data_IF_991105404102
#
_entry.id   IF_991105404102
#
_cell.length_a   1.000
_cell.length_b   1.000
_cell.length_c   1.000
_cell.angle_alpha   90.00
_cell.angle_beta   90.00
_cell.angle_gamma   90.00
#
_symmetry.space_group_name_H-M   'P 1'
#
loop_
_entity.id
_entity.type
_entity.pdbx_description
1 polymer ?
#
# COMPACT_ATOMS: atom_id res chain seq x y z
N UNK A 1 3.60 -10.74 25.00
CA UNK A 1 4.66 -11.30 25.46
C UNK A 1 5.13 -11.99 24.03
N UNK A 2 6.11 -11.14 23.22
CA UNK A 2 6.67 -11.50 21.70
C UNK A 2 7.60 -12.44 22.08
N UNK A 3 7.36 -13.87 21.77
CA UNK A 3 8.76 -14.62 21.77
C UNK A 3 9.40 -15.00 20.44
N UNK A 4 10.72 -14.35 20.81
CA UNK A 4 11.65 -14.51 19.45
C UNK A 4 12.26 -15.92 18.71
N UNK A 5 11.98 -16.71 19.73
CA UNK A 5 12.70 -18.00 19.40
C UNK A 5 11.65 -18.75 18.35
N UNK A 6 10.12 -18.82 18.25
CA UNK A 6 9.56 -19.06 17.39
C UNK A 6 10.14 -18.69 15.90
N UNK A 7 9.92 -19.41 15.12
CA UNK A 7 10.82 -19.30 13.86
C UNK A 7 9.85 -18.43 12.98
N UNK A 8 10.52 -17.37 12.30
CA UNK A 8 9.51 -16.66 10.88
C UNK A 8 8.73 -17.33 10.40
N UNK A 9 9.01 -18.67 10.38
CA UNK A 9 7.93 -20.27 9.40
C UNK A 9 6.53 -20.84 10.07
N UNK A 10 5.92 -19.85 10.76
CA UNK A 10 5.12 -20.36 11.28
C UNK A 10 4.09 -21.45 10.25
N UNK A 11 4.23 -20.69 9.23
CA UNK A 11 3.25 -20.86 7.66
C UNK A 11 4.28 -21.52 6.75
N UNK A 12 4.68 -22.58 6.42
CA UNK A 12 6.51 -22.21 5.67
C UNK A 12 6.03 -22.35 4.22
N UNK A 13 4.81 -22.62 3.99
CA UNK A 13 4.47 -22.88 2.70
C UNK A 13 3.31 -21.93 2.21
N UNK A 14 3.08 -21.05 3.04
CA UNK A 14 1.63 -20.51 3.07
C UNK A 14 1.66 -19.12 2.25
N UNK A 15 0.90 -18.60 0.82
CA UNK A 15 1.03 -17.26 0.59
C UNK A 15 1.10 -16.06 1.40
N UNK A 16 2.08 -15.23 1.42
CA UNK A 16 2.28 -14.14 2.00
C UNK A 16 0.44 -13.32 2.13
N UNK A 17 -0.09 -13.16 0.49
CA UNK A 17 -1.03 -12.49 0.18
C UNK A 17 -2.59 -13.12 0.43
N UNK A 18 -2.58 -14.27 0.06
CA UNK A 18 -3.83 -15.16 0.27
C UNK A 18 -3.90 -15.98 1.06
N UNK A 19 -2.47 -16.42 1.94
CA UNK A 19 -2.86 -17.44 3.26
C UNK A 19 -3.16 -19.05 2.87
N UNK A 20 -3.35 -19.61 1.49
CA UNK A 20 -3.08 -20.83 1.03
C UNK A 20 -1.50 -20.94 0.95
N UNK A 21 -2.00 -22.32 1.43
CA UNK A 21 -0.59 -23.47 1.14
C UNK A 21 -0.25 -23.74 0.02
N UNK A 22 0.60 -23.04 -0.85
CA UNK A 22 1.01 -23.22 -2.38
C UNK A 22 2.28 -22.41 -2.51
N UNK A 23 2.96 -22.68 -2.17
CA UNK A 23 4.41 -22.43 -2.73
C UNK A 23 5.57 -23.74 -1.75
N UNK A 24 6.54 -23.47 -1.87
CA UNK A 24 7.02 -24.96 -1.60
C UNK A 24 8.16 -24.29 -0.76
N UNK A 25 8.63 -23.33 -0.49
CA UNK A 25 8.80 -22.59 0.33
C UNK A 25 8.93 -21.28 0.73
N UNK A 26 8.95 -20.01 1.46
CA UNK A 26 8.70 -18.70 1.78
C UNK A 26 10.26 -18.46 0.91
N UNK A 27 9.90 -17.40 0.39
CA UNK A 27 11.06 -16.06 -0.12
C UNK A 27 12.03 -16.51 -1.15
N UNK A 28 11.26 -17.73 -1.92
CA UNK A 28 11.94 -18.24 -3.14
C UNK A 28 11.61 -18.06 -4.70
N UNK A 29 11.28 -16.62 -4.53
CA UNK A 29 10.20 -16.52 -5.52
C UNK A 29 9.16 -16.92 -6.74
N UNK A 30 8.51 -18.33 -5.82
CA UNK A 30 7.27 -18.99 -6.04
C UNK A 30 6.00 -18.05 -6.55
N UNK A 31 5.37 -18.17 -7.48
CA UNK A 31 4.39 -17.30 -7.63
C UNK A 31 2.95 -18.37 -7.34
N UNK A 32 2.60 -17.99 -6.39
CA UNK A 32 0.88 -18.70 -5.33
C UNK A 32 0.30 -18.59 -7.13
N UNK A 33 -0.28 -19.68 -7.14
CA UNK A 33 -1.17 -20.52 -8.08
C UNK A 33 -3.07 -19.81 -8.31
N UNK A 34 -3.07 -19.46 -6.72
CA UNK A 34 -4.37 -18.89 -6.28
C UNK A 34 -4.36 -17.29 -6.64
N UNK A 35 -3.58 -16.84 -6.11
CA UNK A 35 -3.73 -15.55 -5.87
C UNK A 35 -2.94 -14.70 -7.00
N UNK A 36 -1.61 -15.41 -7.27
CA UNK A 36 -0.84 -14.41 -8.29
C UNK A 36 0.52 -14.11 -7.70
N UNK A 37 0.34 -13.70 -7.01
CA UNK A 37 1.18 -13.11 -6.08
C UNK A 37 2.95 -13.78 -5.46
N UNK A 38 3.83 -12.70 -6.00
CA UNK A 38 5.35 -13.38 -6.14
C UNK A 38 5.84 -13.13 -5.02
N UNK A 39 6.38 -14.50 -3.97
CA UNK A 39 7.06 -14.42 -3.03
C UNK A 39 8.01 -13.74 -2.87
N UNK A 40 8.77 -12.91 -2.48
CA UNK A 40 9.71 -12.29 -2.74
C UNK A 40 10.33 -11.96 -1.37
N UNK A 41 9.83 -12.95 -0.42
CA UNK A 41 9.98 -13.12 1.20
C UNK A 41 9.34 -11.63 1.56
N UNK A 42 8.89 -10.86 0.93
CA UNK A 42 7.83 -10.09 1.96
C UNK A 42 6.70 -10.34 2.72
N UNK A 43 6.60 -10.17 3.85
CA UNK A 43 5.37 -10.34 4.99
C UNK A 43 5.43 -9.28 6.25
N UNK A 44 4.61 -9.45 7.05
CA UNK A 44 3.42 -8.20 7.87
C UNK A 44 4.61 -6.92 8.39
N UNK A 45 5.93 -7.28 8.57
CA UNK A 45 6.85 -6.76 8.88
C UNK A 45 7.14 -5.05 7.74
N UNK A 46 7.03 -5.70 6.72
CA UNK A 46 7.05 -4.74 5.69
C UNK A 46 5.78 -4.81 4.18
N UNK A 47 4.69 -5.25 5.03
CA UNK A 47 3.05 -5.69 4.16
C UNK A 47 2.76 -4.21 3.06
N UNK A 48 3.14 -2.49 3.49
CA UNK A 48 2.95 -1.38 2.80
C UNK A 48 3.90 -1.50 2.25
N UNK A 49 5.37 -1.54 1.89
CA UNK A 49 6.49 -1.39 1.31
C UNK A 49 6.04 -1.95 -0.21
N UNK A 50 5.97 -1.06 -1.67
CA UNK A 50 5.93 -1.79 -2.99
C UNK A 50 7.21 -1.93 -3.33
N UNK A 51 7.86 -3.46 -3.39
CA UNK A 51 8.82 -3.89 -4.00
C UNK A 51 9.13 -3.80 -5.38
N UNK A 52 8.22 -3.69 -6.48
CA UNK A 52 8.09 -3.24 -7.59
C UNK A 52 8.23 -5.04 -8.26
N UNK A 53 8.66 -5.27 -9.67
CA UNK A 53 9.14 -6.22 -10.14
C UNK A 53 7.47 -7.32 -10.75
N UNK A 54 7.58 -9.02 -10.53
CA UNK A 54 6.18 -9.82 -11.18
C UNK A 54 4.86 -8.89 -10.03
N UNK A 55 5.32 -8.53 -8.99
CA UNK A 55 4.19 -7.77 -8.38
C UNK A 55 3.65 -6.13 -8.70
N UNK A 56 4.33 -5.91 -9.50
CA UNK A 56 3.52 -4.70 -10.14
C UNK A 56 3.88 -3.25 -9.07
N UNK A 57 3.17 -2.59 -9.42
CA UNK A 57 3.05 -1.28 -8.54
C UNK A 57 2.51 -1.20 -6.86
N UNK A 58 2.04 -3.09 -6.42
CA UNK A 58 1.02 -2.99 -5.37
C UNK A 58 2.10 -3.38 -4.22
N UNK A 59 1.55 -2.97 -3.10
CA UNK A 59 2.16 -3.83 -1.70
C UNK A 59 1.39 -4.79 -1.46
N UNK A 60 2.04 -5.99 -0.49
CA UNK A 60 1.49 -7.08 -0.11
C UNK A 60 0.00 -6.59 0.69
N UNK A 61 0.04 -5.52 1.40
CA UNK A 61 -1.46 -5.56 1.94
C UNK A 61 -2.52 -4.69 0.78
N UNK A 62 -1.77 -4.14 0.38
CA UNK A 62 -3.36 -4.26 -1.41
C UNK A 62 -3.45 -5.37 -1.96
N UNK A 63 -2.65 -6.22 -2.34
CA UNK A 63 -2.36 -7.39 -2.83
C UNK A 63 -3.55 -8.37 -1.59
N UNK A 64 -3.49 -8.34 -0.25
CA UNK A 64 -4.45 -8.90 0.59
C UNK A 64 -5.65 -8.63 0.74
N UNK A 65 -6.10 -7.38 0.62
CA UNK A 65 -7.49 -6.09 -0.08
C UNK A 65 -7.70 -6.69 -1.07
N UNK A 66 -6.92 -6.87 -2.11
CA UNK A 66 -7.43 -7.14 -3.41
C UNK A 66 -8.09 -8.86 -3.85
N UNK A 67 -7.32 -9.73 -2.87
CA UNK A 67 -7.46 -11.46 -2.93
C UNK A 67 -8.82 -11.28 -2.20
N UNK A 68 -9.24 -10.51 -0.92
CA UNK A 68 -10.09 -10.74 -0.24
C UNK A 68 -11.50 -10.06 -0.95
N UNK A 69 -11.33 -9.15 -1.59
CA UNK A 69 -12.25 -8.40 -2.30
C UNK A 69 -12.20 -9.24 -3.62
N UNK A 70 -11.53 -10.10 -4.27
CA UNK A 70 -12.10 -10.22 -6.35
C UNK A 70 -11.41 -11.43 -6.26
N UNK A 71 -10.47 -12.02 -5.53
CA UNK A 71 -9.71 -13.34 -5.80
C UNK A 71 -8.76 -13.63 -6.28
N UNK A 72 -8.24 -12.46 -6.28
CA UNK A 72 -6.55 -12.08 -7.53
C UNK A 72 -5.85 -11.12 -6.55
N UNK A 73 -4.69 -11.11 -6.41
CA UNK A 73 -3.58 -9.97 -6.11
C UNK A 73 -3.83 -8.45 -6.90
N UNK A 74 -4.26 -8.75 -7.95
CA UNK A 74 -4.46 -7.39 -9.27
C UNK A 74 -5.62 -7.42 -10.02
N UNK A 75 -6.94 -6.89 -9.59
CA UNK A 75 -7.63 -7.02 -10.07
C UNK A 75 -8.08 -7.01 -11.75
N UNK A 76 -6.76 -6.16 -12.60
CA UNK A 76 -7.06 -5.93 -13.98
C UNK A 76 -6.30 -7.65 -14.39
N UNK A 77 -5.57 -8.08 -13.97
CA UNK A 77 -5.01 -9.51 -14.73
C UNK A 77 -5.97 -10.68 -14.95
N UNK A 78 -7.28 -9.73 -15.71
CA UNK A 78 -8.26 -10.60 -15.93
C UNK A 78 -7.78 -11.94 -16.74
N UNK A 79 -6.29 -11.88 -17.12
CA UNK A 79 -5.65 -12.67 -18.16
C UNK A 79 -5.31 -14.35 -17.31
N UNK A 80 -5.13 -13.46 -16.05
CA UNK A 80 -5.21 -14.77 -14.95
C UNK A 80 -5.91 -16.11 -14.24
N UNK A 81 -7.16 -15.02 -14.59
CA UNK A 81 -8.52 -15.51 -13.42
C UNK A 81 -9.11 -16.95 -13.65
N UNK A 82 -8.72 -17.19 -15.41
CA UNK A 82 -9.19 -18.88 -15.42
C UNK A 82 -7.47 -19.67 -15.45
N UNK A 83 -6.50 -19.52 -14.76
CA UNK A 83 -5.59 -20.36 -14.79
C UNK A 83 -5.50 -20.33 -13.15
N UNK A 84 -6.56 -20.14 -12.71
CA UNK A 84 -6.31 -19.82 -10.73
C UNK A 84 -6.63 -21.54 -11.09
N UNK A 85 -5.66 -21.77 -9.53
CA UNK A 85 -6.16 -23.45 -8.92
C UNK A 85 -6.90 -23.22 -7.87
N UNK A 86 -7.80 -23.84 -8.12
CA UNK A 86 -9.11 -24.29 -7.50
C UNK A 86 -8.56 -24.56 -5.84
N UNK A 87 -9.47 -23.76 -4.84
CA UNK A 87 -9.19 -23.98 -3.84
C UNK A 87 -9.81 -25.02 -2.57
N UNK A 88 -10.55 -25.48 -3.63
CA UNK A 88 -10.52 -27.10 -2.57
C UNK A 88 -10.01 -28.19 -2.31
N UNK A 89 -8.73 -27.62 -2.78
CA UNK A 89 -7.62 -29.05 -2.44
C UNK A 89 -6.72 -28.63 -1.31
N UNK A 90 -6.56 -26.90 -1.31
CA UNK A 90 -5.53 -26.36 -0.79
C UNK A 90 -5.67 -25.78 0.59
N UNK A 91 -4.95 -26.11 1.78
CA UNK A 91 -4.77 -25.97 3.19
C UNK A 91 -4.59 -24.07 3.55
N UNK A 92 -5.32 -23.37 3.65
CA UNK A 92 -5.80 -22.18 4.20
C UNK A 92 -5.09 -21.92 5.50
N UNK A 93 -3.60 -22.10 5.62
CA UNK A 93 -2.57 -21.59 6.76
C UNK A 93 -2.96 -20.42 7.28
N UNK A 94 -2.97 -18.99 6.81
CA UNK A 94 -3.53 -17.62 7.31
C UNK A 94 -4.60 -17.34 6.59
N UNK A 95 -5.40 -16.19 7.65
CA UNK A 95 -6.39 -15.96 7.81
C UNK A 95 -6.06 -14.06 7.63
N UNK A 96 -6.69 -13.39 6.63
CA UNK A 96 -7.04 -12.34 7.03
C UNK A 96 -8.49 -11.44 6.88
N UNK A 97 -8.44 -10.69 7.49
CA UNK A 97 -9.88 -9.84 8.01
C UNK A 97 -9.33 -7.92 7.42
N UNK A 98 -10.44 -7.66 6.32
CA UNK A 98 -10.57 -6.56 5.85
C UNK A 98 -12.04 -5.88 6.31
N UNK A 99 -11.80 -4.56 7.48
CA UNK A 99 -12.93 -3.57 7.61
C UNK A 99 -12.72 -2.46 6.99
N UNK A 100 -13.34 -2.29 5.90
CA UNK A 100 -14.14 -1.29 4.64
C UNK A 100 -14.23 0.05 5.35
N UNK A 101 -14.65 -0.48 6.80
CA UNK A 101 -15.00 1.46 7.11
C UNK A 101 -13.85 2.15 8.17
N UNK A 102 -12.77 1.28 8.44
CA UNK A 102 -11.88 1.76 8.79
C UNK A 102 -10.40 1.59 8.02
N UNK A 103 -10.82 0.71 6.76
CA UNK A 103 -9.52 0.37 5.86
C UNK A 103 -8.39 -0.21 6.42
N UNK A 104 -8.46 -1.66 7.09
CA UNK A 104 -7.83 -2.31 8.39
C UNK A 104 -8.03 -3.21 7.70
N UNK A 105 -6.30 -3.63 7.50
CA UNK A 105 -6.42 -4.87 7.02
C UNK A 105 -5.33 -5.77 8.87
N UNK A 106 -6.34 -6.91 8.82
CA UNK A 106 -5.34 -7.84 10.19
C UNK A 106 -5.10 -9.10 10.08
N UNK A 107 -4.52 -9.44 10.57
CA UNK A 107 -4.01 -10.92 10.51
C UNK A 107 -4.13 -11.63 12.42
N UNK A 108 -5.39 -11.77 12.33
CA UNK A 108 -5.78 -11.90 13.67
C UNK A 108 -4.87 -13.35 14.34
N UNK A 109 -4.60 -14.06 13.91
CA UNK A 109 -3.66 -15.03 14.60
C UNK A 109 -2.33 -14.57 14.88
N UNK A 110 -1.86 -13.12 14.28
CA UNK A 110 -0.64 -12.82 14.73
C UNK A 110 -0.75 -11.21 15.83
N UNK A 111 -1.70 -11.28 15.77
CA UNK A 111 -2.28 -9.57 16.32
C UNK A 111 -1.67 -8.51 15.42
N UNK A 112 -1.58 -9.05 14.32
CA UNK A 112 -1.43 -7.92 13.38
C UNK A 112 -2.36 -7.37 12.53
N UNK A 113 -2.15 -6.21 12.74
CA UNK A 113 -3.15 -5.12 11.40
C UNK A 113 -2.35 -3.94 10.95
N UNK A 114 -3.03 -3.47 9.95
CA UNK A 114 -2.30 -1.86 9.93
C UNK A 114 -3.61 -1.79 8.68
N UNK A 115 -3.42 -0.36 8.69
CA UNK A 115 -4.84 0.99 7.47
C UNK A 115 -3.73 0.95 6.86
N UNK A 116 -4.61 0.68 5.21
CA UNK A 116 -4.13 1.09 4.22
C UNK A 116 -4.87 2.92 4.34
N UNK A 117 -3.82 3.80 3.85
CA UNK A 117 -4.45 4.99 3.59
C UNK A 117 -4.20 4.70 2.10
N UNK A 118 -5.81 4.81 1.50
CA UNK A 118 -5.97 4.82 -0.11
C UNK A 118 -4.36 5.30 -0.84
N UNK A 119 -4.17 4.08 -1.52
CA UNK A 119 -3.16 4.76 -2.64
C UNK A 119 -3.89 4.95 -3.92
N UNK A 120 -4.11 5.82 -3.98
CA UNK A 120 -3.61 6.39 -5.34
C UNK A 120 -4.30 5.62 -6.73
N UNK A 121 -5.02 4.86 -6.74
CA UNK A 121 -5.35 3.55 -8.34
C UNK A 121 -6.29 3.98 -8.85
N UNK A 122 -7.04 5.00 -8.09
CA UNK A 122 -7.80 5.51 -9.44
C UNK A 122 -7.24 6.89 -9.84
N UNK A 123 -7.45 6.69 -11.23
CA UNK A 123 -7.18 7.84 -12.63
C UNK A 123 -8.01 8.77 -12.11
N UNK A 124 -8.99 8.53 -11.15
CA UNK A 124 -10.19 9.74 -11.36
C UNK A 124 -10.01 10.90 -10.09
N UNK A 125 -9.02 10.37 -9.13
CA UNK A 125 -9.18 11.11 -8.16
C UNK A 125 -7.73 10.72 -7.01
N UNK A 126 -7.04 11.80 -7.07
CA UNK A 126 -5.98 11.66 -6.26
C UNK A 126 -6.22 12.12 -4.60
N UNK A 127 -4.95 11.29 -4.15
CA UNK A 127 -4.99 11.31 -2.56
C UNK A 127 -4.37 12.69 -1.98
N UNK A 128 -3.51 13.43 -3.16
CA UNK A 128 -3.42 14.62 -2.76
C UNK A 128 -3.44 15.77 -3.84
N UNK A 129 -3.59 17.23 -3.61
CA UNK A 129 -4.45 18.07 -4.71
C UNK A 129 -2.92 18.80 -4.83
N UNK A 130 -3.15 19.80 -5.86
CA UNK A 130 -2.41 20.51 -6.38
C UNK A 130 -2.90 21.77 -5.05
N UNK A 131 -1.89 22.54 -3.98
CA UNK A 131 -2.16 23.29 -3.42
C UNK A 131 -1.67 22.63 -1.72
N UNK A 132 -2.17 21.46 -1.73
CA UNK A 132 -1.85 21.15 0.00
C UNK A 132 -0.14 20.72 0.01
N UNK A 133 -0.50 20.84 1.47
CA UNK A 133 1.07 20.96 2.12
C UNK A 133 1.53 19.47 2.56
N UNK A 134 2.41 19.53 2.28
CA UNK A 134 2.60 18.21 2.61
C UNK A 134 4.09 17.71 3.67
N UNK A 135 4.43 16.66 4.19
CA UNK A 135 5.78 16.20 4.38
C UNK A 135 6.01 15.35 3.74
N UNK A 136 7.70 14.70 3.85
CA UNK A 136 8.41 13.49 3.34
C UNK A 136 8.10 12.47 4.51
N UNK A 137 7.58 11.57 4.08
CA UNK A 137 8.11 10.58 5.16
C UNK A 137 9.88 9.94 4.89
N UNK A 138 10.61 9.86 5.64
CA UNK A 138 11.84 9.98 5.84
C UNK A 138 12.15 8.08 5.77
N UNK A 139 12.19 7.32 5.44
CA UNK A 139 13.05 5.96 5.40
C UNK A 139 14.19 5.62 3.72
N UNK A 140 14.26 4.28 4.29
CA UNK A 140 15.19 3.94 3.12
C UNK A 140 15.14 4.20 1.57
N UNK A 141 14.04 4.62 0.92
CA UNK A 141 13.73 5.68 0.02
C UNK A 141 14.01 7.06 -0.58
N UNK A 142 13.66 7.29 0.87
CA UNK A 142 13.25 9.45 0.81
C UNK A 142 14.16 9.46 2.53
N UNK A 143 15.79 9.93 1.76
CA UNK A 143 16.86 10.11 3.16
C UNK A 143 16.44 10.79 3.67
N UNK A 144 15.58 12.35 2.90
CA UNK A 144 15.89 13.67 3.33
C UNK A 144 14.87 13.79 3.40
N UNK A 145 14.79 14.53 5.17
CA UNK A 145 13.53 15.17 5.80
C UNK A 145 12.98 16.48 4.64
N UNK A 146 11.90 16.50 4.04
CA UNK A 146 11.47 17.64 3.09
C UNK A 146 9.85 17.86 3.65
N UNK A 147 9.39 19.27 3.43
CA UNK A 147 8.28 19.72 3.80
C UNK A 147 8.30 20.71 2.08
N UNK A 148 6.84 21.01 2.32
CA UNK A 148 6.20 21.73 0.58
C UNK A 148 4.99 21.48 0.43
N UNK A 149 4.99 22.10 -0.64
CA UNK A 149 3.49 22.33 -0.91
C UNK A 149 3.32 21.36 -2.54
N UNK A 150 2.71 20.60 -3.17
CA UNK A 150 2.18 20.04 -4.10
C UNK A 150 1.73 20.96 -4.94
N UNK A 151 3.02 21.33 -5.72
CA UNK A 151 2.69 21.86 -7.22
C UNK A 151 2.25 20.82 -8.58
N UNK A 152 2.39 19.79 -8.91
CA UNK A 152 1.73 18.78 -9.73
C UNK A 152 1.61 17.73 -9.43
N UNK A 153 0.57 16.87 -9.90
CA UNK A 153 -0.14 15.85 -9.55
C UNK A 153 -0.05 15.18 -10.97
N UNK A 154 0.65 14.06 -11.60
CA UNK A 154 0.44 13.15 -12.63
C UNK A 154 0.06 12.04 -12.56
N UNK A 155 -0.96 11.14 -13.59
CA UNK A 155 -1.25 9.87 -13.49
C UNK A 155 -0.29 8.69 -14.08
N UNK A 156 0.31 8.01 -13.57
CA UNK A 156 1.41 7.14 -14.35
C UNK A 156 0.68 5.63 -15.22
N UNK A 157 0.23 6.31 -16.22
CA UNK A 157 -1.06 4.91 -16.83
C UNK A 157 -0.03 3.56 -16.54
N UNK A 158 1.17 3.42 -16.82
CA UNK A 158 1.66 1.87 -16.53
C UNK A 158 1.77 1.25 -15.51
N UNK A 159 2.34 2.37 -14.44
CA UNK A 159 2.07 1.79 -13.06
C UNK A 159 0.58 2.19 -12.29
N UNK A 160 -0.42 2.86 -13.12
CA UNK A 160 -1.35 2.77 -12.15
C UNK A 160 -1.62 3.55 -10.98
N UNK A 161 -0.63 4.70 -10.90
CA UNK A 161 -0.71 5.66 -9.58
C UNK A 161 -0.26 6.84 -9.59
N UNK A 162 -0.71 8.06 -8.98
CA UNK A 162 -0.28 8.98 -9.00
C UNK A 162 1.27 9.64 -8.66
N UNK A 163 1.76 10.56 -9.54
CA UNK A 163 3.17 11.52 -9.07
C UNK A 163 3.00 12.40 -8.68
N UNK A 164 3.64 12.78 -7.52
CA UNK A 164 3.10 14.34 -6.90
C UNK A 164 4.71 14.45 -6.82
N UNK A 165 4.81 16.41 -7.41
CA UNK A 165 6.43 16.88 -7.19
C UNK A 165 5.65 17.97 -6.02
N UNK A 166 6.67 18.70 -6.03
CA UNK A 166 6.59 19.49 -4.72
C UNK A 166 7.80 20.80 -4.99
N UNK A 167 7.29 21.70 -4.30
CA UNK A 167 7.84 22.72 -4.16
C UNK A 167 7.91 23.11 -2.70
N UNK A 168 9.39 23.12 -2.46
CA UNK A 168 9.75 23.04 -0.99
C UNK A 168 9.48 24.60 -0.29
N UNK A 169 9.08 24.40 1.14
CA UNK A 169 8.73 25.83 1.91
C UNK A 169 9.77 27.08 1.22
N UNK A 170 10.63 26.83 0.72
CA UNK A 170 11.59 27.90 0.35
C UNK A 170 11.60 28.66 -0.70
N UNK A 171 10.21 27.89 -1.59
CA UNK A 171 10.28 28.30 -3.24
C UNK A 171 10.90 27.78 -4.12
N UNK A 172 11.82 26.25 -4.01
CA UNK A 172 12.49 25.64 -4.61
C UNK A 172 12.02 24.47 -5.56
N UNK A 173 11.51 24.30 -6.73
CA UNK A 173 10.93 23.08 -7.21
C UNK A 173 12.23 21.53 -6.93
N UNK A 174 11.16 20.89 -6.39
CA UNK A 174 12.12 19.50 -5.93
C UNK A 174 12.29 18.69 -6.95
N UNK A 175 12.97 18.33 -7.40
CA UNK A 175 13.02 17.04 -8.85
C UNK A 175 12.42 16.01 -8.77
N UNK A 176 12.75 15.41 -7.67
CA UNK A 176 12.46 14.02 -7.18
C UNK A 176 10.83 13.96 -7.18
N UNK A 177 10.05 13.34 -7.63
CA UNK A 177 8.78 12.45 -7.62
C UNK A 177 8.30 11.95 -6.34
N UNK A 178 7.63 12.04 -5.93
CA UNK A 178 6.58 11.29 -4.75
C UNK A 178 5.72 10.12 -4.91
N UNK A 179 5.24 9.00 -4.34
CA UNK A 179 3.81 8.54 -3.75
C UNK A 179 3.34 8.88 -3.51
N UNK A 180 1.90 8.57 -2.87
CA UNK A 180 1.30 8.90 -1.97
C UNK A 180 2.04 8.47 -0.76
N UNK A 181 2.42 7.17 -0.48
CA UNK A 181 2.95 6.76 0.81
C UNK A 181 4.57 7.35 1.68
N UNK A 182 5.13 8.20 0.52
CA UNK A 182 6.48 8.54 0.51
C UNK A 182 5.81 10.12 1.63
N UNK A 183 4.31 10.42 1.55
CA UNK A 183 3.97 12.10 1.99
C UNK A 183 2.55 12.10 3.06
N UNK A 184 2.97 13.07 3.77
CA UNK A 184 1.75 13.49 4.43
C UNK A 184 1.10 14.30 4.44
N UNK A 185 -0.09 14.91 4.89
CA UNK A 185 -0.32 16.09 4.61
C UNK A 185 -0.13 16.73 6.16
N UNK A 186 0.22 17.88 6.23
CA UNK A 186 0.69 18.89 7.59
C UNK A 186 -0.66 20.21 7.25
N UNK A 187 -1.47 20.05 8.37
CA UNK A 187 -2.15 20.38 8.80
C UNK A 187 -2.33 22.29 8.14
N UNK A 188 -2.76 22.95 7.39
CA UNK A 188 -2.70 24.46 7.20
C UNK A 188 -3.25 24.83 8.35
N UNK A 189 -2.59 25.33 9.57
CA UNK A 189 -3.48 26.60 10.14
C UNK A 189 -4.15 27.55 9.74
N UNK A 190 -5.19 26.93 10.20
CA UNK A 190 -6.59 28.09 9.46
C UNK A 190 -6.70 29.16 10.66
N UNK A 191 -5.52 30.53 10.06
CA UNK A 191 -5.70 31.41 11.00
C UNK A 191 -7.24 32.38 11.04
N UNK A 192 -7.80 32.87 11.82
CA UNK A 192 -8.63 33.33 11.84
C UNK A 192 -8.68 34.81 10.98
N UNK A 193 -9.36 35.01 10.33
CA UNK A 193 -10.08 36.43 10.23
C UNK A 193 -11.64 36.26 10.06
N UNK A 194 -12.18 36.50 11.18
CA UNK A 194 -13.43 37.23 11.24
C UNK A 194 -13.63 38.41 11.20
N UNK A 195 -14.23 39.18 9.97
CA UNK A 195 -13.86 40.30 9.75
C UNK A 195 -15.84 40.75 9.81
N UNK A 196 -15.88 41.50 11.30
CA UNK A 196 -16.82 42.31 11.71
C UNK A 196 -17.19 43.33 10.69
N UNK A 197 -18.52 43.02 9.82
CA UNK A 197 -19.09 43.88 9.26
C UNK A 197 -20.92 44.49 10.03
N UNK A 198 -20.44 44.81 10.95
CA UNK A 198 -21.80 45.79 11.59
C UNK A 198 -22.36 47.09 10.57
N UNK A 199 -23.53 47.36 10.75
CA UNK A 199 -24.58 47.60 10.26
C UNK A 199 -24.57 48.49 8.93
N UNK A 200 -26.05 48.51 8.15
CA UNK A 200 -26.93 49.18 8.06
C UNK A 200 -28.04 48.65 7.98
#
# INVERSE_FOLDING_TARGET
>A
MFDPSLPINRFPNACPCCGYATLDARGEYDICTVCWWEDDGQDNDDANVVRGGPNSNLSLTRARINFLSTGIFQPSRTDLRDKQQLVDSLVQQRFFTFDESTSTIAEPALDWSTTIRELDDDQSQSLYRIGDHVRVVVNYRNKTPRTGTINTVTWHHKLGIWHYHLVDDAGRNVSKRYEAPDLVATSQTSGNNAVNGSRR
#
